data_IF_354277771028
#
_entry.id   IF_354277771028
#
_cell.length_a   1.000
_cell.length_b   1.000
_cell.length_c   1.000
_cell.angle_alpha   90.00
_cell.angle_beta   90.00
_cell.angle_gamma   90.00
#
_symmetry.space_group_name_H-M   'P 1'
#
loop_
_entity.id
_entity.type
_entity.pdbx_description
1 polymer ?
#
# COMPACT_ATOMS: atom_id res chain seq x y z
N UNK A 1 20.94 8.67 3.19
CA UNK A 1 20.04 9.49 3.91
C UNK A 1 19.30 8.66 4.99
N UNK A 2 18.86 9.31 5.85
CA UNK A 2 18.02 8.54 7.16
C UNK A 2 16.46 8.03 6.69
N UNK A 3 15.51 7.39 6.78
CA UNK A 3 14.32 7.59 6.51
C UNK A 3 13.53 7.64 8.14
N UNK A 4 14.75 7.83 9.14
CA UNK A 4 13.85 8.02 10.86
C UNK A 4 13.47 9.75 10.46
N UNK A 5 11.81 9.21 11.27
CA UNK A 5 11.19 10.45 11.24
C UNK A 5 9.85 10.67 9.81
N UNK A 6 10.21 10.03 8.82
CA UNK A 6 9.06 9.98 7.85
C UNK A 6 8.08 9.20 7.80
N UNK A 7 7.20 9.60 7.24
CA UNK A 7 5.85 9.02 7.64
C UNK A 7 5.51 7.90 6.54
N UNK A 8 4.84 6.90 6.84
CA UNK A 8 4.95 5.87 5.99
C UNK A 8 3.54 4.92 6.20
N UNK A 9 3.44 4.28 4.87
CA UNK A 9 1.66 3.81 5.39
C UNK A 9 2.22 2.41 4.61
N UNK A 10 1.75 1.16 5.66
CA UNK A 10 1.48 0.18 4.59
C UNK A 10 0.26 -0.50 5.49
N UNK A 11 -0.24 -0.95 4.34
CA UNK A 11 -1.66 -1.99 4.30
C UNK A 11 -1.80 -3.34 3.28
N UNK A 12 -1.88 -4.04 4.54
CA UNK A 12 -1.95 -5.27 3.75
C UNK A 12 -3.10 -5.96 3.74
N UNK A 13 -3.23 -6.62 2.36
CA UNK A 13 -4.47 -6.90 1.99
C UNK A 13 -4.43 -8.54 1.93
N UNK A 14 -5.17 -9.32 3.03
CA UNK A 14 -5.15 -10.63 2.46
C UNK A 14 -6.31 -10.96 1.42
N UNK A 15 -6.02 -11.88 0.49
CA UNK A 15 -6.91 -11.87 -0.68
C UNK A 15 -7.18 -12.82 -1.04
N UNK A 16 -8.36 -13.64 -1.17
CA UNK A 16 -8.84 -15.07 -1.13
C UNK A 16 -8.71 -15.33 -3.36
N UNK A 17 -8.20 -16.48 -3.42
CA UNK A 17 -7.99 -16.41 -4.89
C UNK A 17 -8.53 -16.06 -6.07
N UNK A 18 -9.54 -16.42 -5.92
CA UNK A 18 -10.94 -15.62 -6.94
C UNK A 18 -10.68 -13.98 -7.01
N UNK A 19 -10.41 -13.30 -6.20
CA UNK A 19 -9.92 -11.88 -6.51
C UNK A 19 -8.66 -11.35 -6.65
N UNK A 20 -7.87 -12.25 -6.61
CA UNK A 20 -6.41 -11.61 -7.33
C UNK A 20 -5.94 -11.15 -8.54
N UNK A 21 -6.87 -11.40 -9.94
CA UNK A 21 -6.78 -10.73 -10.89
C UNK A 21 -7.23 -9.23 -10.74
N UNK A 22 -8.15 -8.85 -9.97
CA UNK A 22 -8.81 -7.57 -9.98
C UNK A 22 -8.00 -7.13 -8.97
N UNK A 23 -7.12 -7.83 -7.88
CA UNK A 23 -6.16 -6.87 -7.34
C UNK A 23 -5.27 -6.62 -7.75
N UNK A 24 -4.69 -7.29 -8.73
CA UNK A 24 -3.55 -6.90 -9.83
C UNK A 24 -4.38 -6.00 -10.28
N UNK A 25 -5.24 -5.59 -11.01
CA UNK A 25 -5.56 -4.31 -11.84
C UNK A 25 -5.73 -3.40 -11.45
N UNK A 26 -6.32 -3.86 -9.71
CA UNK A 26 -6.41 -2.50 -8.97
C UNK A 26 -4.86 -1.51 -8.55
N UNK A 27 -4.45 -2.35 -8.32
CA UNK A 27 -3.11 -1.72 -7.75
C UNK A 27 -2.22 -1.40 -9.33
N UNK A 28 -2.52 -2.24 -10.39
CA UNK A 28 -1.96 -1.35 -11.79
C UNK A 28 -2.60 -0.19 -12.02
N UNK A 29 -4.00 0.39 -11.79
CA UNK A 29 -4.21 1.28 -11.82
C UNK A 29 -4.32 2.47 -10.48
N UNK A 30 -3.86 2.21 -10.01
CA UNK A 30 -3.57 2.89 -8.84
C UNK A 30 -1.99 3.46 -8.84
N UNK A 31 -1.21 2.11 -8.59
CA UNK A 31 0.10 3.30 -9.73
C UNK A 31 0.52 4.14 -10.62
N UNK A 32 -0.76 4.01 -11.59
CA UNK A 32 -0.40 4.83 -13.22
C UNK A 32 -0.95 6.32 -11.91
N UNK A 33 -2.06 6.27 -11.89
CA UNK A 33 -2.54 7.10 -10.70
C UNK A 33 -1.53 8.30 -9.90
N UNK A 34 -1.40 7.25 -8.99
CA UNK A 34 0.26 7.71 -8.26
C UNK A 34 1.00 8.47 -8.99
N UNK A 35 1.43 7.89 -10.06
CA UNK A 35 2.98 8.69 -11.05
C UNK A 35 2.45 9.68 -11.50
N UNK A 36 1.17 9.99 -11.65
CA UNK A 36 0.67 11.03 -12.73
C UNK A 36 0.11 12.06 -11.22
N UNK A 37 0.03 12.11 -10.22
CA UNK A 37 -0.65 13.02 -9.85
C UNK A 37 0.20 13.49 -8.07
N UNK A 38 1.35 12.96 -7.88
CA UNK A 38 2.12 12.69 -6.60
C UNK A 38 2.86 13.71 -6.94
N UNK A 39 3.55 14.12 -5.89
CA UNK A 39 4.75 14.94 -6.04
C UNK A 39 6.41 14.26 -6.08
N UNK A 40 7.03 14.19 -6.17
CA UNK A 40 8.25 13.62 -6.22
C UNK A 40 9.07 14.80 -5.31
N UNK A 41 9.15 16.23 -5.03
CA UNK A 41 9.63 17.00 -3.95
C UNK A 41 9.16 17.55 -3.68
N UNK A 42 9.74 17.94 -2.32
CA UNK A 42 8.90 19.28 -1.80
C UNK A 42 8.25 18.95 -0.08
N UNK A 43 7.18 19.44 -0.11
CA UNK A 43 6.53 19.26 1.95
C UNK A 43 5.84 18.00 1.24
N UNK A 44 4.85 18.20 -0.01
CA UNK A 44 3.90 16.80 -0.21
C UNK A 44 4.55 15.68 -1.01
N UNK A 45 5.87 15.74 -0.80
CA UNK A 45 6.59 14.61 -1.56
C UNK A 45 6.42 12.96 -0.82
N UNK A 46 6.30 12.25 -1.98
CA UNK A 46 5.90 10.48 -1.80
C UNK A 46 7.64 10.05 -2.52
N UNK A 47 8.17 9.44 -1.19
CA UNK A 47 9.84 9.61 -1.40
C UNK A 47 9.85 8.08 -2.20
N UNK A 48 8.82 6.92 -2.00
CA UNK A 48 8.42 5.50 -2.09
C UNK A 48 7.22 5.16 -2.37
N UNK A 49 7.08 4.50 -3.46
CA UNK A 49 5.86 3.67 -4.11
C UNK A 49 6.07 2.12 -4.23
N UNK A 50 5.43 1.20 -3.34
CA UNK A 50 5.61 -0.31 -4.00
C UNK A 50 4.39 -0.99 -3.58
N UNK A 51 3.68 -1.79 -4.70
CA UNK A 51 2.84 -2.76 -4.35
C UNK A 51 3.72 -3.99 -4.29
N UNK A 52 3.40 -5.25 -3.58
CA UNK A 52 4.00 -6.23 -3.27
C UNK A 52 2.81 -7.11 -2.73
N UNK A 53 3.59 -8.33 -3.90
CA UNK A 53 2.44 -9.28 -4.04
C UNK A 53 3.58 -10.76 -3.38
N UNK A 54 2.97 -11.17 -2.65
CA UNK A 54 2.97 -12.62 -2.07
C UNK A 54 2.21 -13.68 -1.38
N UNK A 55 2.71 -14.83 -1.19
CA UNK A 55 1.75 -15.76 -0.48
C UNK A 55 1.71 -15.86 0.79
N UNK A 56 0.70 -15.96 1.51
CA UNK A 56 -0.18 -15.81 3.02
C UNK A 56 0.60 -17.23 3.37
N UNK A 57 1.45 -17.15 4.61
CA UNK A 57 1.89 -18.81 5.40
C UNK A 57 1.41 -19.24 6.29
N UNK A 58 0.32 -20.32 6.35
CA UNK A 58 0.30 -21.01 7.44
C UNK A 58 0.73 -20.10 9.25
N UNK A 59 2.29 -20.51 8.87
CA UNK A 59 2.85 -19.48 10.23
C UNK A 59 3.39 -18.54 9.35
N UNK A 60 2.92 -17.16 9.74
CA UNK A 60 4.00 -16.02 9.55
C UNK A 60 4.85 -15.64 9.96
N UNK A 61 5.59 -16.76 11.13
CA UNK A 61 6.85 -16.08 11.87
C UNK A 61 7.77 -17.42 11.19
N UNK A 62 6.82 -18.55 10.56
CA UNK A 62 8.07 -19.46 9.70
C UNK A 62 7.97 -19.42 8.12
N UNK A 63 9.25 -18.67 7.62
CA UNK A 63 9.22 -18.68 6.22
C UNK A 63 8.85 -19.94 5.36
N UNK A 64 9.44 -21.20 5.91
CA UNK A 64 8.87 -22.32 5.17
C UNK A 64 7.54 -23.13 5.62
N UNK A 65 6.64 -22.18 6.33
CA UNK A 65 5.42 -23.08 6.58
C UNK A 65 4.39 -22.89 5.22
N UNK A 66 3.71 -23.76 4.94
CA UNK A 66 3.11 -24.17 3.99
C UNK A 66 2.15 -23.08 3.49
N UNK A 67 2.04 -22.24 2.41
CA UNK A 67 1.08 -21.00 1.69
C UNK A 67 -0.20 -22.32 2.60
N UNK A 68 -1.50 -20.62 2.67
CA UNK A 68 -2.38 -21.04 2.96
C UNK A 68 -3.86 -21.35 1.76
N UNK A 69 -3.13 -20.58 0.78
CA UNK A 69 -3.64 -20.44 -0.61
C UNK A 69 -4.58 -19.00 -0.93
N UNK A 70 -4.33 -18.17 0.07
CA UNK A 70 -4.29 -16.55 -0.29
C UNK A 70 -3.22 -15.96 -0.71
N UNK A 71 -3.34 -14.77 -1.22
CA UNK A 71 -2.66 -14.14 -1.64
C UNK A 71 -2.36 -12.46 -1.00
N UNK A 72 -1.44 -12.43 -0.31
CA UNK A 72 -1.14 -10.85 0.18
C UNK A 72 -0.85 -9.69 -0.89
N UNK A 73 -1.52 -8.49 -0.34
CA UNK A 73 -1.00 -7.59 -1.14
C UNK A 73 -0.74 -6.57 -0.45
N UNK A 74 0.77 -5.79 -0.33
CA UNK A 74 0.88 -5.23 0.62
C UNK A 74 1.44 -3.41 -0.78
N UNK A 75 0.72 -2.67 -0.21
CA UNK A 75 1.23 -1.58 -0.61
C UNK A 75 1.59 -0.61 0.70
N UNK A 76 3.10 -0.26 0.57
CA UNK A 76 3.96 0.37 0.86
C UNK A 76 4.37 1.54 0.48
N UNK A 77 3.67 2.99 0.94
CA UNK A 77 4.42 4.64 0.87
C UNK A 77 5.30 4.72 1.85
N UNK A 78 5.95 5.78 1.05
CA UNK A 78 6.78 6.66 2.21
C UNK A 78 6.69 8.18 1.66
N UNK A 79 6.61 9.28 2.53
CA UNK A 79 6.34 10.50 2.65
C UNK A 79 7.51 11.09 3.07
N UNK A 80 7.64 12.64 2.58
CA UNK A 80 8.42 13.32 3.61
C UNK A 80 7.86 13.65 4.47
N UNK A 81 6.61 14.53 4.98
CA UNK A 81 5.54 14.58 5.65
C UNK A 81 4.05 14.06 5.59
N UNK A 82 3.92 13.85 6.98
CA UNK A 82 2.42 13.56 7.31
C UNK A 82 1.48 14.64 6.34
N UNK A 83 1.83 15.20 5.98
CA UNK A 83 0.73 16.50 5.16
C UNK A 83 1.20 15.64 3.50
N UNK A 84 1.81 15.07 3.10
CA UNK A 84 2.16 14.43 1.77
C UNK A 84 0.73 13.09 1.92
N UNK A 85 0.72 12.42 2.84
CA UNK A 85 -0.62 11.00 3.24
C UNK A 85 -1.58 11.98 3.13
N UNK A 86 -2.08 13.08 4.03
CA UNK A 86 -3.44 13.37 4.51
C UNK A 86 -3.32 13.97 2.92
N UNK A 87 -2.96 14.95 2.01
CA UNK A 87 -2.48 15.13 0.43
C UNK A 87 -3.41 13.93 -0.19
N UNK A 88 -2.73 13.03 0.04
CA UNK A 88 -2.93 11.39 -0.97
C UNK A 88 -4.68 11.08 -0.77
N UNK A 89 -4.81 11.35 0.94
CA UNK A 89 -6.43 10.69 0.74
C UNK A 89 -7.94 11.55 0.78
N UNK A 90 -6.64 12.65 0.96
CA UNK A 90 -7.74 13.73 0.32
C UNK A 90 -7.97 13.70 -1.46
N UNK A 91 -7.65 13.28 -2.18
CA UNK A 91 -7.47 13.59 -3.37
C UNK A 91 -8.39 11.97 -4.30
N UNK A 92 -7.90 10.63 -3.43
CA UNK A 92 -7.83 10.03 -3.72
C UNK A 92 -9.54 9.35 -4.18
N UNK A 93 -10.55 9.70 -3.14
CA UNK A 93 -11.69 9.42 -3.18
C UNK A 93 -12.25 10.26 -4.83
N UNK A 94 -11.81 11.53 -4.84
CA UNK A 94 -12.40 12.88 -5.80
C UNK A 94 -11.21 12.57 -7.19
N UNK A 95 -10.23 12.03 -6.80
CA UNK A 95 -9.72 11.95 -8.38
C UNK A 95 -9.58 11.07 -9.25
N UNK A 96 -9.20 9.47 -8.43
CA UNK A 96 -8.58 8.25 -8.86
C UNK A 96 -10.15 7.17 -9.26
N UNK A 97 -10.28 7.47 -10.33
CA UNK A 97 -11.72 6.59 -11.17
C UNK A 97 -11.88 5.35 -10.33
N UNK A 98 -11.12 4.24 -9.81
CA UNK A 98 -11.18 3.13 -9.55
C UNK A 98 -11.28 3.06 -7.65
N UNK A 99 -11.27 4.24 -7.64
CA UNK A 99 -11.56 4.29 -6.05
C UNK A 99 -12.68 2.68 -5.28
N UNK A 100 -14.11 3.56 -6.06
CA UNK A 100 -14.87 2.49 -6.30
C UNK A 100 -14.77 1.57 -5.86
N UNK A 101 -14.02 0.71 -7.12
CA UNK A 101 -13.75 -0.89 -7.44
C UNK A 101 -12.89 -1.35 -6.31
N UNK A 102 -11.92 -0.40 -5.94
CA UNK A 102 -10.75 -0.70 -4.96
C UNK A 102 -11.52 -1.16 -3.36
N UNK A 103 -12.85 0.18 -3.35
CA UNK A 103 -13.27 -0.25 -1.77
C UNK A 103 -14.12 -1.20 -1.77
N UNK A 104 -14.88 -2.09 -2.60
CA UNK A 104 -15.16 -3.04 -2.98
C UNK A 104 -14.52 -4.41 -2.91
N UNK A 105 -13.12 -4.43 -3.72
CA UNK A 105 -12.28 -5.38 -3.63
C UNK A 105 -11.48 -5.68 -2.21
N UNK A 106 -11.72 -4.47 -1.81
CA UNK A 106 -10.43 -4.73 -0.39
C UNK A 106 -12.00 -4.98 0.83
N UNK A 107 -13.04 -4.87 0.40
CA UNK A 107 -13.99 -5.95 1.44
C UNK A 107 -14.07 -6.93 1.13
N UNK A 108 -13.23 -7.97 0.14
CA UNK A 108 -13.35 -8.89 0.01
C UNK A 108 -11.99 -9.77 0.33
N UNK A 109 -11.18 -8.53 0.74
CA UNK A 109 -9.99 -9.26 1.63
C UNK A 109 -10.04 -9.30 2.93
N UNK A 110 -8.72 -9.82 3.93
CA UNK A 110 -8.60 -9.42 5.09
C UNK A 110 -7.50 -7.79 5.36
N UNK A 111 -7.76 -6.77 5.94
CA UNK A 111 -7.10 -5.85 5.79
C UNK A 111 -6.64 -5.41 7.21
N UNK A 112 -5.00 -5.44 7.02
CA UNK A 112 -4.40 -4.42 8.33
C UNK A 112 -3.45 -3.53 7.83
N UNK A 113 -3.64 -2.51 8.38
CA UNK A 113 -2.91 -1.20 8.28
C UNK A 113 -2.24 -0.73 9.30
N UNK A 114 -0.89 0.04 8.97
CA UNK A 114 -0.24 0.79 9.92
C UNK A 114 -0.17 2.18 8.84
N UNK A 115 -1.65 2.65 9.12
CA UNK A 115 -1.82 3.76 8.15
C UNK A 115 -1.02 5.39 8.61
N UNK A 116 -0.37 5.92 9.71
CA UNK A 116 0.20 6.95 9.97
C UNK A 116 1.40 6.48 10.77
N UNK A 117 2.26 5.74 10.41
CA UNK A 117 3.42 5.22 10.65
C UNK A 117 4.60 6.51 10.98
N UNK A 118 5.45 5.98 11.41
CA UNK A 118 6.48 6.89 11.51
C UNK A 118 7.83 6.09 11.67
N UNK A 119 8.84 6.12 10.46
CA UNK A 119 10.03 5.04 11.02
C UNK A 119 11.01 5.49 12.35
N UNK A 120 10.86 4.50 12.99
CA UNK A 120 11.93 4.84 13.53
C UNK A 120 13.15 3.64 13.76
N UNK A 121 13.48 3.66 12.92
CA UNK A 121 14.69 2.57 12.52
C UNK A 121 15.18 2.79 11.24
N UNK A 122 16.12 3.31 10.74
CA UNK A 122 16.60 3.30 9.10
C UNK A 122 17.79 3.24 8.91
N UNK A 123 18.11 2.33 7.65
CA UNK A 123 19.31 2.16 7.21
C UNK A 123 19.61 3.26 5.85
N UNK A 124 21.02 3.66 5.86
CA UNK A 124 21.22 4.35 4.95
C UNK A 124 20.07 5.15 4.08
#
# INVERSE_FOLDING_TARGET
MSTIGKTQITITFICPPEHVAEGERIFASHAKWMKETHHRDGELAMLRYNIIKGPELENPIDPTSAPTGNTMFVLDEMYENQAGLDDHWKRAPEQWGDIGAFVEWAGNCRVITAHNGVAIQGLW
#
